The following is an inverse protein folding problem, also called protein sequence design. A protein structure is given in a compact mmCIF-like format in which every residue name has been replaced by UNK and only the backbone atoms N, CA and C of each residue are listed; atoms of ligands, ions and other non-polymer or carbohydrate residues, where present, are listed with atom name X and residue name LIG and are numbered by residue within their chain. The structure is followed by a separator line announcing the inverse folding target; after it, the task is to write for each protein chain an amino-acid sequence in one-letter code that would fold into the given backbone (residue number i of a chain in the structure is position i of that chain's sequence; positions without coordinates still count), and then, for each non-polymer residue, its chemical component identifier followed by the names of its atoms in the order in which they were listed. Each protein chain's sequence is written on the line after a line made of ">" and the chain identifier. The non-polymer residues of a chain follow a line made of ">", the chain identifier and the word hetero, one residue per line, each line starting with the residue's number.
data_IF_759649195108
#
_entry.id   IF_759649195108
#
_cell.length_a   1.000
_cell.length_b   1.000
_cell.length_c   1.000
_cell.angle_alpha   90.00
_cell.angle_beta   90.00
_cell.angle_gamma   90.00
#
_symmetry.space_group_name_H-M   'P 1'
#
loop_
_entity.id
_entity.type
_entity.pdbx_description
1 polymer ?
#
# COMPACT_ATOMS: atom_id res chain seq x y z
N UNK A 1 10.15 -13.11 -14.39
CA UNK A 1 9.10 -12.29 -13.07
C UNK A 1 8.39 -12.62 -12.94
N UNK A 2 7.49 -13.32 -11.86
CA UNK A 2 6.29 -13.81 -11.73
C UNK A 2 5.23 -12.45 -10.96
N UNK A 3 4.12 -12.48 -11.27
CA UNK A 3 3.26 -11.89 -10.34
C UNK A 3 2.66 -12.36 -9.49
N UNK A 4 2.31 -13.80 -8.99
CA UNK A 4 2.14 -14.72 -8.10
C UNK A 4 2.25 -13.82 -6.98
N UNK A 5 3.39 -13.29 -6.31
CA UNK A 5 3.52 -12.63 -5.38
C UNK A 5 3.29 -11.10 -5.24
N UNK A 6 2.39 -10.46 -6.39
CA UNK A 6 2.48 -8.74 -6.47
C UNK A 6 1.81 -8.73 -5.68
N UNK A 7 1.66 -7.37 -4.45
CA UNK A 7 0.62 -7.00 -3.97
C UNK A 7 0.45 -5.01 -4.29
N UNK A 8 -0.47 -4.59 -4.30
CA UNK A 8 -0.77 -3.63 -4.55
C UNK A 8 -0.94 -2.88 -3.02
N UNK A 9 -0.39 -1.71 -2.90
CA UNK A 9 -0.34 -1.29 -1.64
C UNK A 9 -0.96 0.25 -1.81
N UNK A 10 -2.47 0.73 -1.29
CA UNK A 10 -2.86 1.95 -1.94
C UNK A 10 -3.17 3.06 -0.86
N UNK A 11 -2.42 4.27 -0.77
CA UNK A 11 -2.69 4.77 0.34
C UNK A 11 -4.30 5.41 0.46
N UNK A 12 -4.80 5.44 1.77
CA UNK A 12 -6.13 5.92 2.53
C UNK A 12 -6.45 7.35 2.44
N UNK A 13 -5.21 8.52 2.05
CA UNK A 13 -4.92 10.05 2.09
C UNK A 13 -5.05 10.18 3.45
N UNK A 14 -4.76 11.62 3.60
CA UNK A 14 -4.89 12.03 4.86
C UNK A 14 -6.65 12.85 5.77
N UNK A 15 -6.37 13.39 6.52
CA UNK A 15 -7.91 13.55 7.18
C UNK A 15 -8.52 14.42 6.27
N UNK A 16 -8.00 15.12 5.67
CA UNK A 16 -8.57 16.10 4.35
C UNK A 16 -8.58 15.19 3.09
N UNK A 17 -8.55 14.14 2.93
CA UNK A 17 -8.68 13.42 2.01
C UNK A 17 -8.17 13.63 0.76
N UNK A 18 -6.93 14.43 1.08
CA UNK A 18 -5.78 14.87 -0.51
C UNK A 18 -4.54 13.28 0.07
N UNK A 19 -4.14 12.96 -1.02
CA UNK A 19 -3.20 12.17 -1.44
C UNK A 19 -3.71 10.64 -1.56
N UNK A 20 -4.94 10.44 -1.70
CA UNK A 20 -5.82 8.92 -1.57
C UNK A 20 -5.59 8.38 -3.15
N UNK A 21 -5.07 7.00 -3.22
CA UNK A 21 -5.01 6.85 -4.36
C UNK A 21 -3.38 6.47 -5.14
N UNK A 22 -2.93 7.21 -4.14
CA UNK A 22 -1.38 6.59 -4.35
C UNK A 22 -0.88 5.56 -4.15
N UNK A 23 0.11 4.64 -5.15
CA UNK A 23 0.32 3.35 -5.00
C UNK A 23 1.70 3.03 -4.95
N UNK A 24 1.88 1.79 -3.97
CA UNK A 24 3.18 1.16 -4.14
C UNK A 24 3.07 -0.13 -4.67
N UNK A 25 3.86 -1.01 -5.39
CA UNK A 25 3.78 -2.11 -5.73
C UNK A 25 4.50 -2.54 -4.93
N UNK A 26 4.41 -3.81 -4.59
CA UNK A 26 5.56 -4.68 -3.47
C UNK A 26 4.82 -6.17 -3.59
N UNK A 27 5.92 -6.77 -3.03
CA UNK A 27 6.05 -8.85 -3.13
C UNK A 27 5.42 -9.00 -1.86
N UNK A 28 4.63 -9.88 -1.57
CA UNK A 28 4.58 -10.45 -0.15
C UNK A 28 4.15 -12.16 -0.36
N UNK A 29 4.92 -12.65 0.34
CA UNK A 29 4.58 -14.17 0.55
C UNK A 29 3.21 -14.54 1.32
N UNK A 30 2.35 -15.10 0.36
CA UNK A 30 0.43 -15.55 0.54
C UNK A 30 0.64 -16.24 1.88
N UNK A 31 2.13 -17.01 1.96
CA UNK A 31 1.94 -18.38 3.04
C UNK A 31 2.36 -18.31 3.93
N UNK A 32 3.39 -16.95 4.43
CA UNK A 32 4.26 -16.81 5.40
C UNK A 32 3.01 -15.46 6.03
N UNK A 33 1.93 -14.71 5.67
CA UNK A 33 1.48 -13.44 5.95
C UNK A 33 0.69 -13.80 5.12
N UNK A 34 -0.96 -14.03 5.89
CA UNK A 34 -1.90 -14.41 5.58
C UNK A 34 -2.51 -13.17 5.86
N UNK A 35 -2.33 -12.66 6.70
CA UNK A 35 -3.37 -10.86 7.09
C UNK A 35 -2.98 -9.89 5.74
N UNK A 36 -3.89 -9.13 5.93
CA UNK A 36 -4.11 -7.74 5.13
C UNK A 36 -2.33 -7.08 5.58
N UNK A 37 -1.77 -6.53 5.06
CA UNK A 37 -0.94 -5.61 5.85
C UNK A 37 -1.05 -4.10 5.34
N UNK A 38 -0.86 -2.94 6.54
CA UNK A 38 -0.87 -1.69 6.71
C UNK A 38 0.92 -1.25 7.02
N UNK A 39 1.01 -0.34 6.36
CA UNK A 39 2.53 0.17 6.58
C UNK A 39 2.14 1.71 6.44
N UNK A 40 2.93 2.52 7.09
CA UNK A 40 3.29 4.01 7.09
C UNK A 40 4.26 4.15 5.97
N UNK A 41 3.76 4.72 5.09
CA UNK A 41 4.72 4.67 3.75
C UNK A 41 5.05 6.45 3.84
N UNK A 42 5.62 6.76 2.55
CA UNK A 42 5.72 8.42 2.32
C UNK A 42 4.31 8.38 1.37
N UNK A 43 4.20 9.16 1.37
CA UNK A 43 3.42 9.92 0.00
C UNK A 43 3.67 11.23 -0.54
N UNK A 44 4.13 11.25 -1.58
CA UNK A 44 4.78 12.18 -2.46
C UNK A 44 3.85 13.18 -2.49
N UNK A 45 2.94 12.99 -2.64
CA UNK A 45 1.57 13.89 -3.13
C UNK A 45 1.49 14.65 -1.82
N UNK A 46 1.18 14.21 -0.46
CA UNK A 46 0.77 15.33 0.63
C UNK A 46 2.22 15.44 0.97
N UNK A 47 3.41 14.83 0.71
CA UNK A 47 4.67 14.98 1.55
C UNK A 47 4.76 14.83 3.03
N UNK A 48 3.96 13.40 3.10
CA UNK A 48 4.08 12.94 4.71
C UNK A 48 3.54 11.63 4.71
N UNK A 49 4.08 11.27 6.15
CA UNK A 49 3.87 9.57 5.83
C UNK A 49 2.24 9.04 6.30
N UNK A 50 1.90 8.65 5.09
CA UNK A 50 0.59 8.13 5.32
C UNK A 50 0.33 6.41 5.63
N UNK A 51 -0.64 6.36 5.81
CA UNK A 51 -1.09 4.59 5.98
C UNK A 51 -1.94 4.51 4.57
N UNK A 52 -0.86 3.40 4.13
CA UNK A 52 -1.15 2.49 2.86
C UNK A 52 -1.99 1.20 3.48
N UNK A 53 -2.50 0.27 3.02
CA UNK A 53 -3.21 -0.59 2.85
C UNK A 53 -3.18 -1.75 1.75
N UNK A 54 -2.87 -3.01 1.92
CA UNK A 54 -2.96 -4.03 0.65
C UNK A 54 -4.22 -3.93 0.34
N UNK A 55 -4.23 -3.69 -1.31
CA UNK A 55 -5.41 -4.12 -2.26
C UNK A 55 -4.99 -5.64 -2.47
N UNK A 56 -5.47 -6.14 -3.12
CA UNK A 56 -5.66 -7.23 -4.00
C UNK A 56 -5.14 -6.26 -5.46
N UNK A 57 -4.44 -7.30 -5.99
CA UNK A 57 -3.87 -6.64 -7.26
C UNK A 57 -5.21 -7.10 -8.36
#
# INVERSE_FOLDING_TARGET
>A
MSQDHLIKLVSVGDEKGVGKGHTYYSRKNRKSVEHKLEFKKYNPIVRKHTVYKEKKA
#
